data_IF_904322427738
#
_entry.id   IF_904322427738
#
_cell.length_a   1.000
_cell.length_b   1.000
_cell.length_c   1.000
_cell.angle_alpha   90.00
_cell.angle_beta   90.00
_cell.angle_gamma   90.00
#
_symmetry.space_group_name_H-M   'P 1'
#
loop_
_entity.id
_entity.type
_entity.pdbx_description
1 polymer ?
#
# COMPACT_ATOMS: atom_id res chain seq x y z
N UNK A 1 2.13 1.72 14.07
CA UNK A 1 0.78 1.05 14.72
C UNK A 1 0.29 1.09 13.95
N UNK A 2 0.33 0.10 13.12
CA UNK A 2 -0.96 -0.21 12.07
C UNK A 2 -1.84 -1.59 12.31
N UNK A 3 -3.39 -0.73 11.82
CA UNK A 3 -4.14 -1.48 12.41
C UNK A 3 -5.00 -1.53 10.94
N UNK A 4 -5.79 -2.82 11.08
CA UNK A 4 -6.79 -3.08 9.58
C UNK A 4 -7.86 -3.70 9.96
N UNK A 5 -8.84 -3.39 9.89
CA UNK A 5 -10.29 -4.09 10.05
C UNK A 5 -11.01 -3.68 9.02
N UNK A 6 -12.22 -5.19 8.47
CA UNK A 6 -12.89 -5.13 7.64
C UNK A 6 -14.54 -4.74 7.53
N UNK A 7 -14.64 -4.49 8.92
CA UNK A 7 -15.88 -3.83 9.80
C UNK A 7 -15.35 -2.51 10.65
N UNK A 8 -15.34 -1.47 9.77
CA UNK A 8 -15.14 -0.32 11.11
C UNK A 8 -16.27 0.26 11.42
N UNK A 9 -17.26 -0.76 11.26
CA UNK A 9 -18.60 0.23 12.56
C UNK A 9 -19.10 -0.88 13.39
N UNK A 10 -17.86 -2.11 13.57
CA UNK A 10 -17.81 -2.99 14.87
C UNK A 10 -16.91 -2.14 15.27
N UNK A 11 -15.78 -1.46 15.38
CA UNK A 11 -14.85 -1.17 16.39
C UNK A 11 -15.36 0.16 17.68
N UNK A 12 -14.53 -0.40 18.31
CA UNK A 12 -15.02 0.76 19.60
C UNK A 12 -15.06 2.22 18.67
N UNK A 13 -15.62 3.41 19.44
CA UNK A 13 -16.05 4.80 19.42
C UNK A 13 -14.95 5.32 19.97
N UNK A 14 -14.13 5.00 20.79
CA UNK A 14 -13.27 5.34 21.64
C UNK A 14 -11.90 5.62 20.88
N UNK A 15 -11.70 4.29 20.16
CA UNK A 15 -11.10 4.22 19.20
C UNK A 15 -10.45 5.47 17.87
N UNK A 16 -11.82 5.70 17.61
CA UNK A 16 -11.98 6.29 16.21
C UNK A 16 -12.18 8.07 16.84
N UNK A 17 -11.71 8.16 17.91
CA UNK A 17 -11.60 9.51 18.60
C UNK A 17 -10.30 10.33 17.97
N UNK A 18 -9.93 11.41 17.88
CA UNK A 18 -8.97 11.73 17.26
C UNK A 18 -7.52 11.93 18.61
N UNK A 19 -6.73 11.25 18.00
CA UNK A 19 -5.21 10.90 19.44
C UNK A 19 -5.22 9.59 19.22
N UNK A 20 -5.78 8.79 18.73
CA UNK A 20 -5.52 7.27 18.63
C UNK A 20 -5.61 6.49 17.41
N UNK A 21 -6.24 7.15 16.32
CA UNK A 21 -6.25 6.69 15.30
C UNK A 21 -6.56 7.44 14.13
N UNK A 22 -5.80 8.67 14.05
CA UNK A 22 -5.87 9.58 13.72
C UNK A 22 -5.44 9.43 11.86
N UNK A 23 -5.27 8.39 11.61
CA UNK A 23 -5.03 8.31 9.96
C UNK A 23 -5.55 6.99 9.84
N UNK A 24 -6.99 7.58 8.69
CA UNK A 24 -7.91 6.00 8.31
C UNK A 24 -7.13 6.28 6.81
N UNK A 25 -7.01 5.32 6.22
CA UNK A 25 -6.49 4.88 4.49
C UNK A 25 -7.84 3.91 4.44
N UNK A 26 -7.96 4.71 3.56
CA UNK A 26 -9.22 3.47 2.51
C UNK A 26 -8.64 2.87 1.53
N UNK A 27 -8.56 1.74 1.86
CA UNK A 27 -7.95 0.88 1.21
C UNK A 27 -9.01 0.19 -0.20
N UNK A 28 -9.79 0.59 -0.33
CA UNK A 28 -10.83 0.22 -1.49
C UNK A 28 -10.72 0.91 -2.76
N UNK A 29 -9.92 2.15 -2.76
CA UNK A 29 -9.34 2.86 -3.88
C UNK A 29 -8.23 2.26 -4.24
N UNK A 30 -7.39 1.48 -3.19
CA UNK A 30 -6.23 1.07 -3.74
C UNK A 30 -5.90 -0.58 -3.87
N UNK A 31 -7.16 -1.46 -3.62
CA UNK A 31 -7.40 -2.57 -4.06
C UNK A 31 -7.92 -2.36 -5.51
N UNK A 32 -8.78 -1.75 -5.71
CA UNK A 32 -8.98 -1.73 -7.19
C UNK A 32 -8.17 -1.25 -8.31
N UNK A 33 -7.27 -0.46 -8.02
CA UNK A 33 -6.21 -0.19 -8.63
C UNK A 33 -5.18 -1.02 -9.44
N UNK A 34 -4.94 -1.99 -8.28
CA UNK A 34 -4.22 -3.08 -7.66
C UNK A 34 -4.70 -4.43 -8.70
N UNK A 35 -5.62 -4.26 -9.39
CA UNK A 35 -6.22 -5.52 -10.05
C UNK A 35 -5.35 -6.29 -10.92
N UNK A 36 -5.03 -7.41 -10.96
CA UNK A 36 -4.02 -8.14 -11.82
C UNK A 36 -2.79 -8.38 -10.53
N UNK A 37 -2.54 -7.84 -10.21
CA UNK A 37 -1.12 -7.89 -8.87
C UNK A 37 -0.68 -9.16 -8.23
N UNK A 38 0.50 -9.71 -8.39
CA UNK A 38 0.54 -10.96 -7.78
C UNK A 38 1.49 -10.83 -6.22
N UNK A 39 1.10 -11.87 -5.15
CA UNK A 39 1.99 -11.57 -3.97
C UNK A 39 3.47 -10.38 -4.13
N UNK A 40 3.93 -10.42 -5.21
CA UNK A 40 5.27 -9.64 -4.95
C UNK A 40 5.36 -8.19 -5.37
N UNK A 41 4.19 -8.19 -6.53
CA UNK A 41 3.68 -6.79 -6.39
C UNK A 41 3.07 -5.84 -5.84
N UNK A 42 2.33 -6.60 -4.92
CA UNK A 42 1.76 -6.33 -3.38
C UNK A 42 2.92 -5.79 -2.19
N UNK A 43 3.89 -6.68 -2.33
CA UNK A 43 5.04 -6.77 -1.54
C UNK A 43 6.02 -5.27 -2.37
N UNK A 44 5.95 -5.05 -3.66
CA UNK A 44 6.77 -3.65 -4.50
C UNK A 44 5.88 -2.60 -3.76
N UNK A 45 4.91 -2.94 -4.09
CA UNK A 45 3.85 -1.33 -3.48
C UNK A 45 4.31 -0.92 -1.90
N UNK A 46 3.86 -1.80 -0.90
CA UNK A 46 4.00 -1.57 0.19
C UNK A 46 5.65 -1.17 0.59
N UNK A 47 6.56 -1.51 -0.20
CA UNK A 47 8.11 -1.81 -0.08
C UNK A 47 7.94 0.14 -0.75
N UNK A 48 7.38 0.58 -1.45
CA UNK A 48 7.45 1.65 -2.03
C UNK A 48 6.95 3.16 -1.33
N UNK A 49 5.69 2.83 -0.90
CA UNK A 49 4.70 3.37 0.00
C UNK A 49 5.27 3.47 1.13
N UNK A 50 5.96 2.92 1.71
CA UNK A 50 6.00 2.25 3.51
C UNK A 50 7.61 3.01 3.52
N UNK A 51 7.95 3.42 5.39
CA UNK A 51 9.04 4.16 5.51
C UNK A 51 10.12 2.66 6.26
N UNK A 52 9.74 1.33 5.78
CA UNK A 52 10.50 0.47 6.20
C UNK A 52 11.83 0.69 5.83
N UNK A 53 12.91 0.39 6.95
CA UNK A 53 14.06 0.07 6.40
C UNK A 53 14.55 -1.22 6.27
N UNK A 54 14.04 -1.99 5.12
CA UNK A 54 14.50 -2.92 4.44
C UNK A 54 15.49 -3.00 3.73
N UNK A 55 16.34 -3.30 4.45
CA UNK A 55 17.64 -3.39 4.16
C UNK A 55 18.59 -3.47 2.11
N UNK A 56 17.32 -3.55 1.33
CA UNK A 56 17.26 -4.69 0.27
C UNK A 56 16.92 -4.19 -0.74
N UNK A 57 16.00 -2.62 -1.34
CA UNK A 57 15.58 -2.05 -2.53
C UNK A 57 15.33 -0.97 -1.95
N UNK A 58 16.16 0.24 -2.61
CA UNK A 58 16.16 1.50 -2.23
C UNK A 58 15.97 2.49 -3.88
N UNK A 59 14.30 2.76 -4.09
CA UNK A 59 14.91 3.52 -5.16
C UNK A 59 13.25 4.63 -5.04
N UNK A 60 12.44 4.26 -4.22
CA UNK A 60 11.31 4.66 -4.22
C UNK A 60 9.60 5.20 -3.09
N UNK A 61 10.81 5.45 -2.38
CA UNK A 61 10.60 5.95 -0.87
C UNK A 61 9.52 6.88 -0.56
N UNK A 62 8.73 7.00 -0.71
CA UNK A 62 7.50 8.54 -1.29
C UNK A 62 7.14 9.17 0.46
N UNK A 63 7.38 8.36 1.78
CA UNK A 63 7.43 8.89 2.70
C UNK A 63 8.23 9.38 3.12
N UNK A 64 9.63 8.54 3.10
CA UNK A 64 10.69 9.09 3.42
C UNK A 64 11.35 9.96 2.63
N UNK A 65 11.20 10.62 1.19
CA UNK A 65 11.73 11.55 1.13
C UNK A 65 10.86 12.77 1.02
N UNK A 66 9.66 12.59 1.97
CA UNK A 66 8.67 13.87 2.73
C UNK A 66 9.03 14.05 3.77
N UNK A 67 10.00 13.67 4.51
CA UNK A 67 10.63 13.34 5.64
C UNK A 67 9.25 13.55 6.89
N UNK A 68 8.51 12.20 6.39
CA UNK A 68 7.25 11.64 6.90
C UNK A 68 7.83 10.71 7.58
N UNK A 69 7.44 10.23 8.98
CA UNK A 69 7.74 8.97 10.08
C UNK A 69 6.15 8.18 9.96
N UNK A 70 5.56 8.72 9.02
CA UNK A 70 4.08 8.01 8.95
C UNK A 70 3.63 7.69 7.32
N UNK A 71 2.90 6.96 6.37
CA UNK A 71 2.33 6.41 5.59
C UNK A 71 1.29 7.65 5.29
N UNK A 72 0.60 8.18 4.64
CA UNK A 72 -0.49 7.90 3.90
C UNK A 72 -1.28 7.82 2.54
N UNK A 73 -2.36 7.94 2.59
CA UNK A 73 -3.14 7.08 1.45
C UNK A 73 -2.34 7.21 0.17
N UNK A 74 -2.01 8.76 -0.24
CA UNK A 74 -1.10 9.28 -1.38
C UNK A 74 -0.24 8.53 -1.96
N UNK A 75 0.59 8.19 -0.76
CA UNK A 75 2.32 7.39 -1.43
C UNK A 75 1.69 6.03 -1.64
N UNK A 76 0.82 5.58 -1.20
CA UNK A 76 0.12 3.96 -1.33
C UNK A 76 -0.27 4.26 -3.19
N UNK A 77 -1.51 5.05 -3.25
CA UNK A 77 -2.01 5.66 -4.26
C UNK A 77 -0.84 5.69 -5.63
N UNK A 78 0.57 6.36 -5.37
CA UNK A 78 1.68 6.68 -5.75
C UNK A 78 2.38 5.47 -6.45
N UNK A 79 2.64 4.72 -5.09
CA UNK A 79 3.34 3.21 -5.18
C UNK A 79 2.44 2.34 -6.06
N UNK A 80 1.24 2.57 -5.98
CA UNK A 80 0.45 1.37 -6.64
C UNK A 80 0.46 1.57 -8.38
N UNK A 81 0.25 3.29 -8.29
CA UNK A 81 0.28 3.46 -10.34
C UNK A 81 1.58 3.13 -10.95
N UNK A 82 2.85 3.91 -9.85
CA UNK A 82 3.99 3.16 -10.70
C UNK A 82 4.33 1.75 -10.64
N UNK A 83 4.01 0.43 -9.69
CA UNK A 83 4.37 -0.30 -10.03
C UNK A 83 3.44 -0.70 -11.35
N UNK A 84 1.97 -0.48 -10.93
CA UNK A 84 1.31 -0.62 -12.49
C UNK A 84 2.18 -0.07 -14.22
N UNK A 85 2.25 0.68 -13.77
CA UNK A 85 3.33 1.33 -14.85
C UNK A 85 4.90 0.37 -15.51
N UNK A 86 5.34 -0.22 -14.14
CA UNK A 86 6.33 -1.43 -14.20
C UNK A 86 5.92 -2.74 -14.99
N UNK A 87 4.28 -2.76 -14.62
CA UNK A 87 4.02 -4.27 -15.10
C UNK A 87 3.31 -4.52 -16.21
N UNK A 88 3.35 -2.82 -16.95
CA UNK A 88 2.92 -3.02 -18.65
C UNK A 88 4.18 -3.16 -19.11
N UNK A 89 5.39 -3.24 -19.17
CA UNK A 89 6.82 -3.79 -19.74
C UNK A 89 6.74 -5.35 -19.27
N UNK A 90 6.46 -5.42 -18.38
CA UNK A 90 6.31 -7.33 -18.40
C UNK A 90 5.78 -8.07 -18.75
N UNK A 91 6.47 -9.28 -19.25
CA UNK A 91 5.37 -10.56 -20.04
C UNK A 91 4.33 -10.99 -19.26
N UNK A 92 3.24 -11.12 -20.16
CA UNK A 92 2.02 -11.81 -19.40
C UNK A 92 2.62 -13.16 -19.08
N UNK A 93 2.51 -13.56 -17.85
CA UNK A 93 2.52 -15.20 -17.78
C UNK A 93 1.26 -15.62 -17.41
N UNK A 94 0.42 -16.70 -19.05
CA UNK A 94 -0.59 -17.27 -19.13
C UNK A 94 0.10 -18.58 -18.23
N UNK A 95 -0.91 -19.10 -17.47
CA UNK A 95 -0.95 -20.40 -16.85
C UNK A 95 -1.56 -21.45 -17.55
N UNK A 96 -1.50 -22.60 -18.37
CA UNK A 96 -1.77 -23.62 -18.89
C UNK A 96 -2.87 -24.49 -18.08
N UNK A 97 -3.59 -24.51 -17.78
CA UNK A 97 -4.16 -25.63 -17.04
C UNK A 97 -3.69 -27.30 -17.33
N UNK A 98 -3.19 -28.13 -16.46
CA UNK A 98 -2.14 -29.19 -16.53
C UNK A 98 -3.28 -30.36 -16.87
#
# INVERSE_FOLDING_TARGET
MIMATNRPDTLDPALLRPGRLDRKIDWEAVVKLSDGFNGADLRNVCTEADISNTLIVPPSMFAIRAERDYTVEEDFMKAVRKINDAKKLETKLDYKPV
#
